data_IF_518639412480
#
_entry.id   IF_518639412480
#
_cell.length_a   1.000
_cell.length_b   1.000
_cell.length_c   1.000
_cell.angle_alpha   90.00
_cell.angle_beta   90.00
_cell.angle_gamma   90.00
#
_symmetry.space_group_name_H-M   'P 1'
#
loop_
_entity.id
_entity.type
_entity.pdbx_description
1 polymer ?
#
# COMPACT_ATOMS: atom_id res chain seq x y z
N UNK A 1 -2.39 21.89 -0.35
CA UNK A 1 -1.68 20.38 -0.24
C UNK A 1 -0.80 20.87 0.75
N UNK A 2 -0.82 19.32 1.76
CA UNK A 2 0.26 18.95 2.64
C UNK A 2 1.18 18.34 2.58
N UNK A 3 2.65 19.09 2.45
CA UNK A 3 3.81 18.35 2.36
C UNK A 3 3.92 17.72 3.71
N UNK A 4 5.10 16.87 3.88
CA UNK A 4 5.77 16.54 4.80
C UNK A 4 7.04 17.50 5.44
N UNK A 5 6.97 17.16 6.59
CA UNK A 5 7.71 18.37 7.89
C UNK A 5 8.54 17.67 7.69
N UNK A 6 9.27 16.16 7.84
CA UNK A 6 10.14 15.16 8.81
C UNK A 6 10.22 13.91 8.42
N UNK A 7 10.83 12.89 7.78
CA UNK A 7 11.29 11.43 8.15
C UNK A 7 10.38 10.59 8.56
N UNK A 8 10.05 10.99 9.70
CA UNK A 8 8.97 10.80 11.02
C UNK A 8 7.64 10.59 10.49
N UNK A 9 6.98 11.99 9.77
CA UNK A 9 5.68 12.06 9.61
C UNK A 9 5.67 11.54 8.34
N UNK A 10 6.52 10.99 7.34
CA UNK A 10 6.16 10.20 6.29
C UNK A 10 6.34 8.75 6.58
N UNK A 11 7.38 8.30 7.45
CA UNK A 11 7.20 6.60 7.79
C UNK A 11 5.29 7.00 8.60
N UNK A 12 5.14 7.68 9.07
CA UNK A 12 3.61 7.92 9.81
C UNK A 12 2.41 7.53 8.93
N UNK A 13 2.72 8.39 7.84
CA UNK A 13 1.77 8.09 6.73
C UNK A 13 1.89 6.94 6.26
N UNK A 14 3.25 6.48 5.75
CA UNK A 14 2.93 5.15 5.23
C UNK A 14 2.40 3.60 6.12
N UNK A 15 3.06 3.97 7.26
CA UNK A 15 2.44 3.38 8.06
C UNK A 15 1.05 2.87 8.27
N UNK A 16 0.09 4.48 8.26
CA UNK A 16 -0.93 4.27 8.13
C UNK A 16 -1.98 3.98 6.70
N UNK A 17 -0.69 4.12 5.87
CA UNK A 17 -1.18 3.97 4.31
C UNK A 17 -1.46 2.05 4.80
N UNK A 18 -0.78 1.47 5.28
CA UNK A 18 -0.55 -0.34 5.23
C UNK A 18 -1.45 -0.46 6.64
N UNK A 19 -1.87 0.55 7.39
CA UNK A 19 -3.36 0.04 8.09
C UNK A 19 -4.48 0.33 7.37
N UNK A 20 -4.38 0.92 6.61
CA UNK A 20 -5.70 1.84 5.79
C UNK A 20 -5.81 0.17 4.75
N UNK A 21 -4.52 0.02 3.97
CA UNK A 21 -5.03 -1.80 3.05
C UNK A 21 -5.43 -2.65 4.21
N UNK A 22 -4.68 -2.93 5.05
CA UNK A 22 -4.92 -3.98 6.20
C UNK A 22 -6.59 -4.01 5.99
N UNK A 23 -7.05 -2.84 6.65
CA UNK A 23 -8.27 -2.82 6.89
C UNK A 23 -9.67 -2.82 5.80
N UNK A 24 -8.89 -2.54 4.81
CA UNK A 24 -9.86 -2.37 3.42
C UNK A 24 -9.59 -4.01 2.91
N UNK A 25 -9.01 -4.72 3.14
CA UNK A 25 -8.70 -6.53 2.66
C UNK A 25 -9.53 -7.06 3.66
N UNK A 26 -9.21 -6.62 4.84
CA UNK A 26 -10.13 -7.59 6.24
C UNK A 26 -11.59 -7.15 5.45
N UNK A 27 -12.04 -6.30 5.69
CA UNK A 27 -13.32 -5.49 5.49
C UNK A 27 -13.53 -6.64 4.06
N UNK A 28 -12.91 -6.24 2.81
CA UNK A 28 -13.16 -6.77 1.47
C UNK A 28 -13.75 -8.49 1.97
N UNK A 29 -12.51 -9.31 2.50
CA UNK A 29 -12.69 -10.50 3.08
C UNK A 29 -13.79 -10.98 4.02
N UNK A 30 -14.23 -9.92 4.72
CA UNK A 30 -15.74 -10.43 5.15
C UNK A 30 -17.38 -10.16 4.16
N UNK A 31 -16.70 -9.71 3.17
CA UNK A 31 -17.80 -9.12 2.33
C UNK A 31 -18.13 -10.11 0.94
N UNK A 32 -17.07 -10.44 0.59
CA UNK A 32 -17.21 -11.80 -0.40
C UNK A 32 -17.83 -13.02 -0.09
N UNK A 33 -18.42 -13.07 -1.23
CA UNK A 33 -19.39 -14.74 -0.81
C UNK A 33 -18.46 -16.06 -1.13
N UNK A 34 -17.46 -15.73 -2.17
CA UNK A 34 -16.76 -16.82 -2.63
C UNK A 34 -15.31 -17.35 -1.94
N UNK A 35 -16.02 -18.85 -1.49
CA UNK A 35 -14.32 -18.80 -0.17
C UNK A 35 -12.84 -18.43 -0.78
N UNK A 36 -12.40 -18.87 -1.98
CA UNK A 36 -11.17 -18.73 -2.64
C UNK A 36 -10.78 -17.11 -2.58
N UNK A 37 -11.72 -16.40 -2.88
CA UNK A 37 -12.03 -14.50 -2.63
C UNK A 37 -11.52 -13.99 -1.31
N UNK A 38 -12.02 -14.63 -0.67
CA UNK A 38 -11.99 -14.59 1.25
C UNK A 38 -10.21 -15.33 1.82
N UNK A 39 -10.04 -16.10 1.23
CA UNK A 39 -8.64 -16.02 1.43
C UNK A 39 -7.94 -15.42 0.63
N UNK A 40 -7.98 -15.31 -0.63
CA UNK A 40 -7.05 -14.03 -1.04
C UNK A 40 -6.76 -12.83 -0.38
N UNK A 41 -7.90 -12.23 -0.02
CA UNK A 41 -8.04 -10.78 0.68
C UNK A 41 -7.70 -10.98 2.06
N UNK A 42 -7.59 -11.83 2.67
CA UNK A 42 -6.98 -11.99 4.31
C UNK A 42 -5.67 -12.42 4.07
N UNK A 43 -5.05 -13.17 2.78
CA UNK A 43 -3.69 -12.93 2.70
C UNK A 43 -3.13 -11.51 2.39
N UNK A 44 -3.76 -11.02 1.68
CA UNK A 44 -3.26 -9.74 1.16
C UNK A 44 -3.19 -8.95 2.35
N UNK A 45 -4.03 -8.64 3.45
CA UNK A 45 -4.14 -8.15 4.73
C UNK A 45 -3.23 -8.72 5.53
N UNK A 46 -2.72 -9.82 5.73
CA UNK A 46 -1.60 -10.65 6.62
C UNK A 46 -0.19 -9.60 5.77
N UNK A 47 -0.06 -9.72 4.31
CA UNK A 47 0.97 -8.80 3.79
C UNK A 47 1.17 -7.60 4.53
N UNK A 48 0.18 -6.95 4.36
CA UNK A 48 -0.05 -5.60 4.68
C UNK A 48 0.98 -5.03 5.88
N UNK A 49 0.16 -6.24 7.49
CA UNK A 49 0.51 -6.03 8.51
C UNK A 49 2.16 -6.55 8.39
N UNK A 50 2.17 -7.42 7.61
CA UNK A 50 3.73 -7.47 7.60
C UNK A 50 4.82 -6.15 7.36
N UNK A 51 3.88 -5.10 6.10
CA UNK A 51 4.72 -4.20 6.07
C UNK A 51 5.03 -3.11 6.79
N UNK A 52 3.62 -3.02 7.91
CA UNK A 52 3.66 -2.10 8.60
C UNK A 52 4.40 -2.31 10.00
N UNK A 53 4.84 -3.73 10.20
CA UNK A 53 5.62 -4.30 11.21
C UNK A 53 7.09 -3.77 10.81
N UNK A 54 7.43 -4.08 9.12
CA UNK A 54 8.54 -3.39 8.60
C UNK A 54 9.02 -1.67 8.79
N UNK A 55 8.07 -1.25 8.46
CA UNK A 55 7.92 0.36 8.95
C UNK A 55 8.29 0.64 10.51
N UNK A 56 7.70 0.20 11.13
CA UNK A 56 7.91 0.55 12.58
C UNK A 56 8.82 0.04 13.11
N UNK A 57 9.36 -0.77 12.49
CA UNK A 57 11.28 -1.21 13.03
C UNK A 57 11.73 -0.26 12.58
N UNK A 58 11.68 0.07 11.35
CA UNK A 58 12.54 1.80 10.55
C UNK A 58 12.15 2.73 11.19
N UNK A 59 11.03 2.94 12.02
CA UNK A 59 11.00 3.99 12.75
C UNK A 59 11.59 3.99 14.19
N UNK A 60 11.31 2.90 14.75
CA UNK A 60 11.91 2.97 16.04
C UNK A 60 13.70 2.71 16.34
N UNK A 61 14.38 2.42 15.26
CA UNK A 61 15.36 1.95 14.83
C UNK A 61 16.38 3.77 14.93
N UNK A 62 15.34 4.44 14.58
CA UNK A 62 15.55 6.35 14.64
C UNK A 62 16.58 6.09 13.20
N UNK A 63 16.91 5.25 11.99
CA UNK A 63 18.21 5.34 11.46
C UNK A 63 17.58 6.53 10.43
N UNK A 64 16.09 7.09 10.46
CA UNK A 64 15.73 8.42 9.45
C UNK A 64 16.49 9.37 10.12
N UNK A 65 17.92 9.77 9.82
CA UNK A 65 18.41 11.45 10.50
C UNK A 65 17.61 12.12 9.25
N UNK A 66 17.74 13.94 9.68
CA UNK A 66 16.81 14.48 9.94
C UNK A 66 16.44 14.70 7.90
N UNK A 67 14.95 14.41 7.89
CA UNK A 67 14.88 15.10 6.67
C UNK A 67 15.03 15.97 5.56
N UNK A 68 15.69 15.20 4.47
CA UNK A 68 16.23 15.77 3.51
C UNK A 68 15.07 16.70 2.50
N UNK A 69 15.60 17.84 2.18
CA UNK A 69 14.89 18.13 1.23
C UNK A 69 13.82 17.96 -0.12
N UNK A 70 14.42 16.17 -0.21
CA UNK A 70 13.90 15.69 -1.19
C UNK A 70 12.37 14.90 -0.60
N UNK A 71 12.50 14.43 1.06
CA UNK A 71 11.71 13.77 1.77
C UNK A 71 10.36 15.41 1.85
N UNK A 72 10.48 16.51 2.13
CA UNK A 72 10.03 17.42 2.41
C UNK A 72 9.21 17.81 1.04
N UNK A 73 9.80 17.55 -0.28
CA UNK A 73 8.92 18.02 -1.40
C UNK A 73 7.99 17.26 -1.79
N UNK A 74 7.71 16.00 -1.37
CA UNK A 74 6.94 14.59 -1.36
C UNK A 74 5.53 15.34 -0.80
N UNK A 75 4.28 15.25 -1.84
CA UNK A 75 2.91 15.74 -1.51
C UNK A 75 2.21 14.71 -0.82
N UNK A 76 1.50 14.19 0.17
CA UNK A 76 0.51 13.80 0.92
C UNK A 76 -0.98 13.17 -0.12
N UNK A 77 -1.16 14.18 -0.91
CA UNK A 77 -2.46 14.01 -1.87
C UNK A 77 -1.55 13.11 -3.00
N UNK A 78 -0.11 12.88 -3.42
CA UNK A 78 0.05 12.08 -4.74
C UNK A 78 -0.15 10.54 -4.23
N UNK A 79 -0.40 10.04 -2.80
CA UNK A 79 -0.54 8.74 -2.54
C UNK A 79 -1.64 8.11 -1.86
N UNK A 80 -2.79 9.28 -1.88
CA UNK A 80 -4.04 8.81 -1.00
C UNK A 80 -4.78 7.95 -2.21
N UNK A 81 -5.52 7.34 -1.86
CA UNK A 81 -6.50 7.03 -3.03
C UNK A 81 -7.80 7.31 -2.11
N UNK A 82 -8.82 8.48 -2.99
CA UNK A 82 -9.89 8.85 -2.62
C UNK A 82 -11.09 7.49 -3.39
N UNK A 83 -11.09 6.50 -2.62
CA UNK A 83 -11.68 5.54 -2.99
C UNK A 83 -12.80 5.66 -1.72
N UNK A 84 -13.87 5.51 -2.09
CA UNK A 84 -15.36 5.61 -0.94
C UNK A 84 -15.25 3.46 -0.97
N UNK A 85 -15.33 2.99 -0.13
CA UNK A 85 -15.61 1.63 0.25
C UNK A 85 -17.23 1.86 0.27
N UNK A 86 -17.96 1.25 -0.89
CA UNK A 86 -19.17 1.29 -1.45
C UNK A 86 -20.26 0.41 -0.61
N UNK A 87 -21.22 0.44 0.14
CA UNK A 87 -21.59 -1.10 0.73
C UNK A 87 -22.25 -2.15 0.23
N UNK A 88 -22.21 -1.51 -1.78
CA UNK A 88 -22.14 -2.68 -2.80
C UNK A 88 -21.66 -2.59 -4.10
N UNK A 89 -20.12 -2.29 -3.28
CA UNK A 89 -19.16 -2.23 -4.37
C UNK A 89 -18.92 -3.62 -4.56
N UNK A 90 -19.00 -3.90 -6.30
CA UNK A 90 -19.46 -5.26 -6.67
C UNK A 90 -17.51 -5.61 -7.16
N UNK A 91 -17.49 -6.73 -7.34
CA UNK A 91 -16.02 -7.60 -7.26
C UNK A 91 -15.36 -6.81 -8.13
N UNK A 92 -15.56 -6.83 -9.12
CA UNK A 92 -15.16 -5.98 -10.19
C UNK A 92 -14.17 -4.10 -9.88
N UNK A 93 -15.34 -3.35 -9.18
CA UNK A 93 -14.92 -2.94 -8.05
C UNK A 93 -14.15 -2.57 -7.22
N UNK A 94 -13.93 -3.39 -6.30
CA UNK A 94 -12.88 -3.76 -5.47
C UNK A 94 -11.80 -4.09 -5.93
N UNK A 95 -11.44 -5.02 -6.85
CA UNK A 95 -10.17 -5.07 -7.55
C UNK A 95 -9.74 -3.84 -8.32
N UNK A 96 -10.57 -2.81 -8.74
CA UNK A 96 -10.32 -1.47 -9.51
C UNK A 96 -9.77 -0.67 -8.06
N UNK A 97 -10.10 0.00 -7.35
CA UNK A 97 -9.75 -0.13 -5.82
C UNK A 97 -8.50 -0.54 -5.43
N UNK A 98 -8.13 -1.87 -5.12
CA UNK A 98 -7.41 -2.74 -4.74
C UNK A 98 -5.90 -2.24 -5.90
N UNK A 99 -6.14 -2.10 -7.26
CA UNK A 99 -5.14 -2.02 -8.24
C UNK A 99 -4.42 -0.64 -8.06
N UNK A 100 -5.63 0.31 -7.53
CA UNK A 100 -5.06 1.92 -7.30
C UNK A 100 -4.60 2.12 -5.67
N UNK A 101 -4.83 1.35 -4.65
CA UNK A 101 -4.08 1.71 -3.65
C UNK A 101 -2.77 0.66 -4.01
N UNK A 102 -2.00 -0.61 -4.55
CA UNK A 102 -1.25 -0.94 -4.67
C UNK A 102 -0.05 0.25 -5.61
N UNK A 103 -0.51 0.48 -6.41
CA UNK A 103 -0.08 1.24 -7.54
C UNK A 103 0.45 2.79 -6.59
N UNK A 104 -0.35 3.58 -5.53
CA UNK A 104 0.08 4.08 -4.47
C UNK A 104 0.77 4.21 -3.78
N UNK A 105 0.81 2.74 -2.93
CA UNK A 105 1.88 2.52 -2.12
C UNK A 105 3.09 1.75 -2.84
N UNK A 106 3.27 1.49 -4.05
CA UNK A 106 4.49 1.30 -4.66
C UNK A 106 4.98 2.43 -5.28
N UNK A 107 4.47 3.51 -5.80
CA UNK A 107 5.22 4.99 -5.86
C UNK A 107 5.66 5.47 -4.78
N UNK A 108 4.84 5.29 -3.84
CA UNK A 108 5.41 6.14 -2.45
C UNK A 108 6.56 5.58 -2.01
N UNK A 109 6.63 3.80 -1.94
CA UNK A 109 8.01 3.41 -1.46
C UNK A 109 9.06 3.56 -2.33
N UNK A 110 9.12 3.78 -4.05
CA UNK A 110 9.95 4.19 -4.81
C UNK A 110 10.35 5.65 -4.87
N UNK A 111 9.35 6.41 -4.06
CA UNK A 111 9.61 7.99 -3.83
C UNK A 111 10.45 8.25 -2.48
N UNK A 112 10.01 7.61 -1.58
CA UNK A 112 10.79 7.17 -0.11
C UNK A 112 12.28 6.64 -0.32
N UNK A 113 12.18 5.57 -1.42
CA UNK A 113 13.63 4.93 -2.08
C UNK A 113 14.71 5.83 -2.05
N UNK A 114 14.36 6.64 -3.14
CA UNK A 114 14.85 7.72 -3.65
C UNK A 114 14.92 9.26 -2.84
N UNK A 115 14.63 9.17 -1.89
CA UNK A 115 14.39 10.25 -1.12
C UNK A 115 16.19 10.17 0.31
N UNK A 116 16.05 8.27 0.56
CA UNK A 116 17.08 8.42 1.76
C UNK A 116 18.68 7.70 1.04
N UNK A 117 19.61 8.01 1.82
CA UNK A 117 20.82 7.65 1.69
C UNK A 117 21.29 6.30 1.96
N UNK A 118 20.52 5.94 3.21
CA UNK A 118 20.77 4.55 4.17
C UNK A 118 20.64 3.61 3.11
N UNK A 119 21.90 3.07 2.59
CA UNK A 119 21.65 1.37 2.18
C UNK A 119 20.73 0.53 2.55
N UNK A 120 20.47 0.59 3.45
CA UNK A 120 19.54 -0.12 4.25
C UNK A 120 18.16 0.18 4.25
N UNK A 121 17.34 1.31 4.30
CA UNK A 121 16.50 1.94 4.44
C UNK A 121 16.31 2.22 2.80
N UNK A 122 16.84 2.17 1.90
CA UNK A 122 16.62 2.14 0.53
C UNK A 122 16.14 1.05 0.01
N UNK A 123 17.33 -0.36 0.48
CA UNK A 123 16.42 -1.89 -0.02
C UNK A 123 15.34 -2.11 0.52
N UNK A 124 14.66 -1.70 1.98
CA UNK A 124 13.77 -1.80 2.25
C UNK A 124 12.60 -1.21 1.89
N UNK A 125 12.58 -0.29 1.45
CA UNK A 125 11.38 0.48 0.70
C UNK A 125 12.00 -0.18 -1.21
N UNK A 126 13.06 -0.40 -1.50
CA UNK A 126 12.76 -0.98 -2.87
C UNK A 126 11.86 -2.10 -2.43
N UNK A 127 12.22 -2.75 -1.58
CA UNK A 127 11.65 -4.14 -1.19
C UNK A 127 10.24 -4.34 -1.19
N UNK A 128 9.51 -3.18 -0.17
CA UNK A 128 7.96 -2.77 -0.52
C UNK A 128 7.43 -2.51 -1.58
N UNK A 129 8.18 -1.82 -2.29
CA UNK A 129 7.94 -1.41 -3.64
C UNK A 129 7.60 -2.56 -4.27
N UNK A 130 8.25 -3.53 -4.69
CA UNK A 130 8.91 -4.59 -5.16
C UNK A 130 7.02 -5.54 -4.86
N UNK A 131 6.88 -5.41 -3.62
CA UNK A 131 5.62 -6.18 -2.97
C UNK A 131 4.47 -5.74 -3.72
N UNK A 132 4.21 -4.45 -3.54
CA UNK A 132 2.94 -4.02 -3.78
C UNK A 132 2.87 -3.99 -5.31
N UNK A 133 4.33 -4.09 -6.09
CA UNK A 133 4.09 -4.16 -7.12
C UNK A 133 3.70 -5.62 -7.57
N UNK A 134 4.03 -6.79 -7.08
CA UNK A 134 3.15 -8.08 -6.94
C UNK A 134 1.87 -8.05 -6.96
N UNK A 135 1.82 -7.05 -5.99
CA UNK A 135 0.17 -7.25 -5.50
C UNK A 135 -0.93 -6.90 -6.68
N UNK A 136 -0.57 -5.62 -6.99
CA UNK A 136 -0.95 -4.87 -8.33
C UNK A 136 -1.24 -5.73 -8.97
N UNK A 137 -0.40 -6.56 -9.61
CA UNK A 137 -0.15 -7.58 -10.56
C UNK A 137 -1.02 -9.15 -10.46
N UNK A 138 -1.37 -9.54 -8.84
CA UNK A 138 -2.08 -10.53 -8.74
C UNK A 138 -3.51 -9.86 -9.11
N UNK A 139 -4.12 -9.12 -8.79
CA UNK A 139 -5.13 -8.30 -8.86
C UNK A 139 -5.67 -7.85 -10.51
N UNK A 140 -4.48 -7.19 -10.99
CA UNK A 140 -4.37 -7.32 -12.42
C UNK A 140 -5.09 -9.04 -13.38
N UNK A 141 -4.21 -9.89 -13.15
CA UNK A 141 -5.01 -11.00 -13.30
C UNK A 141 -5.93 -11.61 -13.27
N UNK A 142 -6.44 -11.17 -12.13
CA UNK A 142 -7.71 -11.55 -11.15
C UNK A 142 -8.98 -10.63 -12.02
N UNK A 143 -8.37 -9.26 -12.44
CA UNK A 143 -9.35 -8.92 -12.71
C UNK A 143 -9.54 -9.10 -14.76
N UNK A 144 -8.46 -9.55 -15.09
CA UNK A 144 -8.64 -10.22 -16.46
C UNK A 144 -9.88 -11.74 -16.71
N UNK A 145 -8.73 -12.32 -15.43
CA UNK A 145 -10.17 -13.85 -15.13
C UNK A 145 -11.11 -13.51 -15.26
N UNK A 146 -11.80 -12.50 -14.28
CA UNK A 146 -13.02 -12.11 -14.11
C UNK A 146 -13.89 -11.59 -15.23
N UNK A 147 -13.17 -10.71 -16.36
CA UNK A 147 -14.15 -9.99 -17.48
C UNK A 147 -13.78 -11.14 -18.80
N UNK A 148 -12.85 -12.38 -18.10
CA UNK A 148 -13.12 -13.40 -19.63
C UNK A 148 -14.17 -14.58 -18.94
N UNK A 149 -14.41 -15.06 -17.85
CA UNK A 149 -15.18 -15.91 -17.39
C UNK A 149 -16.84 -14.90 -17.26
N UNK A 150 -16.77 -14.13 -17.75
CA UNK A 150 -18.12 -13.45 -18.05
C UNK A 150 -19.29 -13.31 -16.60
N UNK A 151 -18.57 -12.17 -15.73
CA UNK A 151 -19.27 -11.41 -14.84
C UNK A 151 -20.47 -12.30 -14.16
#
# INVERSE_FOLDING_TARGET
MQRFSSADEVLDFAIQREIESHDFYTDLAGRVKRPWMREVFTDFAREEAGHRKKLEAVKTGKTLLPAREKILDLKLSDYIVEAEIKPKMDYQEALQVAMHKEKKAFLLYTDLAGAVEDAGLKNTFLALAQEEAKHKLRFEIEYDDLLESGG
#
